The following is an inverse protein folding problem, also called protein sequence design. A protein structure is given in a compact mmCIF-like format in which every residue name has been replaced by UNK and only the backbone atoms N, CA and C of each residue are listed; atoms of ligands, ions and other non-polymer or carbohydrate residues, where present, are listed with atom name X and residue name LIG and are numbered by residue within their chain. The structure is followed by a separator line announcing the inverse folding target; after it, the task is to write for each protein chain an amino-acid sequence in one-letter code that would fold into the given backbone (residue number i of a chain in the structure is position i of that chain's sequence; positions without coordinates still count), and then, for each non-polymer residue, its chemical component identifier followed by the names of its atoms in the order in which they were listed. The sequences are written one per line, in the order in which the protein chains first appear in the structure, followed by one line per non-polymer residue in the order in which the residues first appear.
data_IF_333040096463
#
_entry.id   IF_333040096463
#
_cell.length_a   1.000
_cell.length_b   1.000
_cell.length_c   1.000
_cell.angle_alpha   90.00
_cell.angle_beta   90.00
_cell.angle_gamma   90.00
#
_symmetry.space_group_name_H-M   'P 1'
#
loop_
_entity.id
_entity.type
_entity.pdbx_description
1 polymer ?
#
# COMPACT_ATOMS: atom_id res chain seq x y z
N UNK A 1 47.06 -0.24 9.11
CA UNK A 1 46.49 0.30 8.38
C UNK A 1 44.93 -0.33 7.39
N UNK A 2 45.87 -1.67 6.59
CA UNK A 2 45.36 -2.25 5.79
C UNK A 2 44.07 -3.02 6.05
N UNK A 3 44.03 -3.04 7.68
CA UNK A 3 42.88 -3.85 8.01
C UNK A 3 41.29 -2.48 8.05
N UNK A 4 41.85 -1.72 8.42
CA UNK A 4 41.11 -0.16 8.69
C UNK A 4 40.34 0.07 7.58
N UNK A 5 41.14 0.06 6.50
CA UNK A 5 40.74 0.44 5.53
C UNK A 5 39.76 -1.01 4.29
N UNK A 6 39.62 -2.14 4.89
CA UNK A 6 38.76 -3.10 4.65
C UNK A 6 37.37 -3.16 5.22
N UNK A 7 37.61 -2.94 6.55
CA UNK A 7 36.28 -2.40 7.74
C UNK A 7 35.37 -1.48 7.09
N UNK A 8 35.99 -0.16 6.09
CA UNK A 8 35.54 1.04 6.08
C UNK A 8 34.62 0.62 4.50
N UNK A 9 35.70 -0.14 3.89
CA UNK A 9 34.83 -0.74 2.35
C UNK A 9 34.05 -1.73 2.78
N UNK A 10 33.69 -2.52 3.80
CA UNK A 10 32.52 -3.51 4.25
C UNK A 10 31.25 -2.76 4.84
N UNK A 11 31.97 -1.74 5.69
CA UNK A 11 30.88 -0.81 5.92
C UNK A 11 30.20 -0.19 4.78
N UNK A 12 30.77 0.22 3.70
CA UNK A 12 30.12 1.47 2.54
C UNK A 12 29.22 0.35 2.10
N UNK A 13 29.14 -1.07 2.16
CA UNK A 13 28.65 -2.18 1.21
C UNK A 13 27.07 -1.93 1.52
N UNK A 14 26.81 -2.01 3.38
CA UNK A 14 25.70 -1.90 3.51
C UNK A 14 24.42 -0.33 3.41
N UNK A 15 25.32 0.00 2.80
CA UNK A 15 24.67 1.35 2.90
C UNK A 15 23.14 1.53 2.03
N UNK A 16 23.21 1.14 1.17
CA UNK A 16 22.26 1.24 -0.31
C UNK A 16 21.20 0.76 0.36
N UNK A 17 21.38 -0.70 1.18
CA UNK A 17 20.32 -1.60 1.46
C UNK A 17 19.27 -0.64 2.15
N UNK A 18 19.65 -0.06 3.72
CA UNK A 18 18.93 0.83 4.49
C UNK A 18 17.63 1.71 3.30
N UNK A 19 18.24 2.38 2.57
CA UNK A 19 17.67 3.55 1.88
C UNK A 19 16.62 2.62 0.96
N UNK A 20 16.19 1.60 0.45
CA UNK A 20 15.55 0.94 -0.59
C UNK A 20 14.35 0.56 0.35
N UNK A 21 14.09 0.12 1.90
CA UNK A 21 13.24 -0.23 2.71
C UNK A 21 12.32 0.92 3.01
N UNK A 22 12.91 2.08 3.49
CA UNK A 22 12.18 3.33 3.61
C UNK A 22 11.42 4.10 2.65
N UNK A 23 12.02 4.04 1.85
CA UNK A 23 11.57 4.85 0.41
C UNK A 23 10.08 3.68 0.03
N UNK A 24 9.88 2.35 0.24
CA UNK A 24 9.17 1.46 0.25
C UNK A 24 8.01 1.73 0.82
N UNK A 25 8.87 2.55 2.22
CA UNK A 25 7.54 2.35 2.86
C UNK A 25 6.67 3.62 2.96
N UNK A 26 7.46 4.69 2.29
CA UNK A 26 7.02 5.94 1.86
C UNK A 26 6.00 5.97 0.97
N UNK A 27 6.54 5.25 -0.51
CA UNK A 27 5.86 5.65 -1.41
C UNK A 27 4.18 4.86 -1.36
N UNK A 28 4.29 3.88 -0.63
CA UNK A 28 3.03 2.91 0.42
C UNK A 28 2.08 3.72 1.08
N UNK A 29 3.03 4.61 2.01
CA UNK A 29 2.17 5.68 2.64
C UNK A 29 1.51 6.40 2.22
N UNK A 30 2.05 7.37 1.21
CA UNK A 30 1.60 8.18 0.37
C UNK A 30 0.45 7.84 -0.71
N UNK A 31 0.67 6.51 -1.05
CA UNK A 31 -0.43 6.12 -1.65
C UNK A 31 -1.69 5.80 -0.99
N UNK A 32 -1.46 5.33 0.12
CA UNK A 32 -2.78 5.19 1.16
C UNK A 32 -3.08 6.72 1.58
N UNK A 33 -2.44 7.43 1.72
CA UNK A 33 -2.67 8.38 1.81
C UNK A 33 -3.84 9.21 0.48
N UNK A 34 -3.22 9.01 -0.61
CA UNK A 34 -3.71 9.57 -1.64
C UNK A 34 -5.55 8.97 -2.19
N UNK A 35 -5.34 7.40 -1.91
CA UNK A 35 -6.30 6.98 -1.81
C UNK A 35 -7.43 7.23 -0.99
N UNK A 36 -7.41 6.81 0.47
CA UNK A 36 -8.02 6.65 1.42
C UNK A 36 -8.26 8.24 2.34
N UNK A 37 -7.13 8.71 2.17
CA UNK A 37 -7.30 10.12 3.38
C UNK A 37 -7.48 9.40 4.97
N UNK A 38 -8.00 10.92 5.63
CA UNK A 38 -8.24 10.25 7.07
C UNK A 38 -9.68 9.50 7.31
N UNK A 39 -11.02 9.84 5.99
CA UNK A 39 -11.80 9.67 5.76
C UNK A 39 -12.23 9.06 4.19
N UNK A 40 -13.23 8.26 4.02
CA UNK A 40 -13.86 8.68 2.86
C UNK A 40 -14.97 7.87 2.65
N UNK A 41 -15.98 8.67 1.51
CA UNK A 41 -17.28 8.04 1.18
C UNK A 41 -16.96 7.77 -0.53
N UNK A 42 -17.53 6.64 -0.89
CA UNK A 42 -17.46 6.18 -1.87
C UNK A 42 -18.63 5.37 -2.43
N UNK A 43 -18.62 4.92 -3.75
CA UNK A 43 -19.65 4.24 -4.61
C UNK A 43 -19.15 3.91 -5.58
N UNK A 44 -18.69 2.56 -5.62
CA UNK A 44 -17.94 1.76 -6.25
C UNK A 44 -19.11 0.84 -7.44
N UNK A 45 -18.92 0.08 -8.57
CA UNK A 45 -19.68 -0.93 -9.35
C UNK A 45 -18.11 -1.83 -9.53
N UNK A 46 -18.54 -3.21 -8.66
CA UNK A 46 -17.43 -4.23 -9.14
C UNK A 46 -17.95 -5.37 -10.26
N UNK A 47 -17.03 -5.83 -10.57
CA UNK A 47 -17.10 -6.81 -11.87
C UNK A 47 -16.88 -8.32 -11.43
N UNK A 48 -17.61 -9.40 -11.36
CA UNK A 48 -16.96 -10.62 -10.90
C UNK A 48 -17.40 -11.58 -12.06
N UNK A 49 -15.84 -11.85 -12.66
CA UNK A 49 -15.88 -12.87 -13.87
C UNK A 49 -14.76 -14.05 -13.63
N UNK A 50 -15.67 -14.98 -13.95
CA UNK A 50 -14.92 -16.21 -13.86
C UNK A 50 -15.60 -17.42 -15.13
N UNK A 51 -14.82 -18.54 -15.41
CA UNK A 51 -15.32 -19.00 -16.72
C UNK A 51 -16.88 -19.29 -16.78
N UNK A 52 -17.76 -19.45 -15.33
CA UNK A 52 -19.43 -20.45 -15.58
C UNK A 52 -19.54 -18.68 -14.95
N UNK A 53 -19.74 -17.73 -14.47
CA UNK A 53 -19.85 -16.93 -13.38
C UNK A 53 -19.72 -15.74 -13.94
N UNK A 54 -20.37 -14.43 -14.08
CA UNK A 54 -20.61 -13.20 -14.09
C UNK A 54 -21.68 -12.36 -13.31
N UNK A 55 -20.90 -11.35 -12.32
CA UNK A 55 -22.02 -10.48 -11.58
C UNK A 55 -21.73 -9.19 -11.74
N UNK A 56 -22.29 -8.02 -11.91
CA UNK A 56 -22.13 -6.92 -11.24
C UNK A 56 -22.79 -6.48 -10.36
N UNK A 57 -21.95 -5.63 -9.27
CA UNK A 57 -22.46 -5.56 -8.07
C UNK A 57 -22.21 -4.02 -8.25
N UNK A 58 -23.07 -3.25 -7.44
CA UNK A 58 -23.19 -1.66 -7.09
C UNK A 58 -22.59 -1.93 -5.37
N UNK A 59 -21.80 -0.55 -4.97
CA UNK A 59 -21.67 -1.20 -3.44
C UNK A 59 -21.41 0.17 -3.12
N UNK A 60 -21.52 0.53 -2.06
CA UNK A 60 -20.98 2.02 -1.01
C UNK A 60 -20.44 1.62 -0.17
N UNK A 61 -19.15 2.81 0.04
CA UNK A 61 -18.21 2.12 1.31
C UNK A 61 -17.93 3.72 2.19
N UNK A 62 -17.69 3.29 3.24
CA UNK A 62 -17.39 4.40 4.37
C UNK A 62 -15.82 4.21 4.50
N UNK A 63 -14.86 4.93 5.10
CA UNK A 63 -13.96 5.01 5.79
C UNK A 63 -13.32 5.69 7.13
N UNK A 64 -12.75 5.25 7.66
CA UNK A 64 -12.10 6.13 8.83
C UNK A 64 -11.05 5.90 9.34
N UNK A 65 -9.60 6.54 8.51
CA UNK A 65 -8.43 6.19 8.70
C UNK A 65 -7.85 4.60 8.43
N UNK A 66 -7.19 3.98 8.97
CA UNK A 66 -7.11 2.32 8.60
C UNK A 66 -7.86 1.52 9.95
N UNK A 67 -8.76 2.05 10.43
CA UNK A 67 -9.10 1.08 11.84
C UNK A 67 -10.69 0.87 11.12
N UNK A 68 -11.04 1.39 10.34
CA UNK A 68 -12.87 1.40 10.03
C UNK A 68 -12.93 1.50 8.81
N UNK A 69 -13.41 0.37 8.71
CA UNK A 69 -14.59 0.52 7.13
C UNK A 69 -15.69 0.04 7.14
N UNK A 70 -16.63 0.36 6.25
CA UNK A 70 -18.25 -0.18 6.21
C UNK A 70 -18.75 -0.20 5.08
N UNK A 71 -19.38 -1.56 4.22
CA UNK A 71 -19.64 -1.52 2.97
C UNK A 71 -21.15 -2.20 2.66
N UNK A 72 -21.64 -1.49 2.01
CA UNK A 72 -22.94 -1.98 1.94
C UNK A 72 -23.37 -1.95 0.16
N UNK A 73 -23.51 -3.46 0.09
CA UNK A 73 -24.11 -4.00 -1.33
C UNK A 73 -25.23 -3.36 -1.66
N UNK A 74 -25.74 -2.86 -2.54
CA UNK A 74 -27.06 -2.28 -3.03
C UNK A 74 -27.37 -3.55 -3.75
N UNK A 75 -28.74 -3.87 -3.75
CA UNK A 75 -29.65 -5.02 -4.31
C UNK A 75 -30.07 -5.01 -5.76
#
# INVERSE_FOLDING_TARGET
MKNMFRLLLLLSLTWPAIASEERARQVIDEMEQLYRGDSSDATMTMQVQTPNYNRTLTMSSQSYGKDYAFFRIHA
#
